data_IF_236024625807
#
_entry.id   IF_236024625807
#
_cell.length_a   1.000
_cell.length_b   1.000
_cell.length_c   1.000
_cell.angle_alpha   90.00
_cell.angle_beta   90.00
_cell.angle_gamma   90.00
#
_symmetry.space_group_name_H-M   'P 1'
#
loop_
_entity.id
_entity.type
_entity.pdbx_description
1 polymer ?
#
# COMPACT_ATOMS: atom_id res chain seq x y z
N UNK A 1 -19.27 -16.13 10.64
CA UNK A 1 -17.93 -16.64 10.61
C UNK A 1 -17.48 -15.08 10.66
N UNK A 2 -15.70 -15.16 11.34
CA UNK A 2 -15.24 -14.45 11.99
C UNK A 2 -14.27 -13.69 10.56
N UNK A 3 -14.04 -12.52 10.08
CA UNK A 3 -12.95 -11.58 9.29
C UNK A 3 -12.55 -10.18 9.89
N UNK A 4 -11.21 -10.08 10.01
CA UNK A 4 -10.46 -8.70 10.10
C UNK A 4 -10.10 -8.56 8.86
N UNK A 5 -10.36 -7.07 8.87
CA UNK A 5 -9.42 -6.32 7.59
C UNK A 5 -9.74 -5.23 7.70
N UNK A 6 -8.66 -4.25 6.96
CA UNK A 6 -8.38 -2.54 7.48
C UNK A 6 -9.81 -1.84 6.98
N UNK A 7 -10.31 -0.36 7.97
CA UNK A 7 -10.83 0.42 7.95
C UNK A 7 -10.62 1.21 6.18
N UNK A 8 -9.42 0.87 5.70
CA UNK A 8 -9.49 1.48 4.53
C UNK A 8 -10.58 1.12 3.66
N UNK A 9 -10.73 2.14 2.60
CA UNK A 9 -11.65 2.55 1.31
C UNK A 9 -11.68 1.28 0.28
N UNK A 10 -10.24 0.91 0.33
CA UNK A 10 -10.81 -0.39 -0.85
C UNK A 10 -11.47 -1.86 0.00
N UNK A 11 -10.85 -1.84 1.31
CA UNK A 11 -11.62 -3.20 2.14
C UNK A 11 -12.70 -2.95 2.27
N UNK A 12 -13.49 -2.08 2.81
CA UNK A 12 -14.90 -1.69 3.09
C UNK A 12 -15.56 -1.38 2.23
N UNK A 13 -14.76 -1.38 0.69
CA UNK A 13 -15.40 -1.59 -1.03
C UNK A 13 -15.72 -2.82 -1.34
N UNK A 14 -14.60 -3.54 -1.06
CA UNK A 14 -14.43 -5.38 -1.91
C UNK A 14 -15.68 -6.21 -0.86
N UNK A 15 -15.47 -5.55 0.91
CA UNK A 15 -15.95 -6.69 1.55
C UNK A 15 -17.71 -6.08 2.20
N UNK A 16 -18.16 -4.78 1.37
CA UNK A 16 -19.63 -4.38 1.79
C UNK A 16 -21.02 -5.31 1.40
N UNK A 17 -20.22 -5.95 0.29
CA UNK A 17 -21.69 -6.42 -0.14
C UNK A 17 -21.68 -7.77 0.70
N UNK A 18 -21.03 -8.36 1.15
CA UNK A 18 -20.74 -9.90 2.15
C UNK A 18 -20.94 -8.83 3.52
N UNK A 19 -20.54 -8.39 4.08
CA UNK A 19 -20.85 -7.54 5.61
C UNK A 19 -21.98 -7.31 5.80
N UNK A 20 -23.04 -7.21 4.38
CA UNK A 20 -24.43 -7.00 4.78
C UNK A 20 -25.20 -7.54 4.49
N UNK A 21 -24.82 -9.13 4.27
CA UNK A 21 -25.41 -10.11 3.89
C UNK A 21 -26.42 -9.95 2.61
N UNK A 22 -25.44 -9.69 1.70
CA UNK A 22 -25.88 -9.34 0.26
C UNK A 22 -25.87 -10.36 -1.31
N UNK A 23 -24.79 -11.02 -0.37
CA UNK A 23 -23.80 -12.54 -1.17
C UNK A 23 -24.63 -13.50 -0.78
N UNK A 24 -25.61 -14.09 -1.73
CA UNK A 24 -26.62 -15.35 -1.82
C UNK A 24 -25.65 -16.92 -0.91
N UNK A 25 -25.68 -16.96 -0.03
CA UNK A 25 -25.57 -18.52 0.47
C UNK A 25 -23.76 -18.44 1.19
N UNK A 26 -23.82 -17.05 1.18
CA UNK A 26 -22.60 -16.57 2.00
C UNK A 26 -22.96 -16.60 3.82
N UNK A 27 -21.79 -16.98 4.22
CA UNK A 27 -22.39 -17.16 6.03
C UNK A 27 -22.13 -15.84 6.02
N UNK A 28 -22.77 -14.75 7.73
CA UNK A 28 -23.23 -13.85 8.07
C UNK A 28 -21.32 -13.82 8.22
N UNK A 29 -20.83 -12.15 8.17
CA UNK A 29 -19.77 -11.86 8.85
C UNK A 29 -19.75 -11.16 10.03
N UNK A 30 -18.94 -11.81 10.96
CA UNK A 30 -18.56 -10.69 11.81
C UNK A 30 -17.18 -10.15 11.84
N UNK A 31 -17.27 -8.82 11.39
CA UNK A 31 -16.15 -8.27 11.37
C UNK A 31 -15.44 -7.36 12.09
N UNK A 32 -14.18 -7.20 12.28
CA UNK A 32 -13.18 -6.77 13.12
C UNK A 32 -12.38 -5.77 12.48
N UNK A 33 -12.37 -4.35 12.29
CA UNK A 33 -11.88 -3.44 11.62
C UNK A 33 -10.36 -3.03 12.56
N UNK A 34 -9.34 -4.02 11.80
CA UNK A 34 -7.48 -3.67 12.35
C UNK A 34 -6.82 -3.42 11.07
N UNK A 35 -6.00 -2.15 10.90
CA UNK A 35 -4.68 -1.84 10.70
C UNK A 35 -3.92 -3.41 10.20
N UNK A 36 -3.09 -3.39 9.08
CA UNK A 36 -2.44 -4.55 8.26
C UNK A 36 -1.52 -4.92 9.59
N UNK A 37 -0.38 -3.96 9.94
CA UNK A 37 0.74 -4.23 10.86
C UNK A 37 -0.25 -5.19 12.18
N UNK A 38 -1.35 -4.52 12.91
CA UNK A 38 -2.21 -5.43 14.03
C UNK A 38 -2.26 -6.93 13.22
N UNK A 39 -3.28 -7.13 12.08
CA UNK A 39 -3.66 -8.16 11.37
C UNK A 39 -2.14 -9.16 11.31
N UNK A 40 -0.87 -9.10 10.78
CA UNK A 40 0.09 -9.02 11.17
C UNK A 40 0.72 -9.85 12.05
N UNK A 41 0.29 -9.36 13.30
CA UNK A 41 1.01 -9.57 14.41
C UNK A 41 -0.11 -10.49 15.09
N UNK A 42 -1.55 -10.57 14.41
CA UNK A 42 -2.23 -11.83 14.97
C UNK A 42 -1.75 -13.03 14.16
N UNK A 43 -1.95 -12.98 12.79
CA UNK A 43 -1.36 -13.93 11.87
C UNK A 43 -0.17 -15.06 12.44
N UNK A 44 0.82 -14.16 12.79
CA UNK A 44 2.27 -14.73 12.98
C UNK A 44 2.15 -15.20 14.78
N UNK A 45 0.90 -15.28 15.22
CA UNK A 45 1.18 -15.60 16.51
C UNK A 45 0.06 -16.79 16.14
N UNK A 46 -0.36 -16.96 15.47
CA UNK A 46 -1.88 -17.77 15.43
C UNK A 46 -2.94 -17.45 15.94
N UNK A 47 -3.21 -15.94 16.42
CA UNK A 47 -4.27 -15.38 17.10
C UNK A 47 -5.26 -14.86 15.66
N UNK A 48 -6.30 -14.27 16.43
CA UNK A 48 -6.96 -13.19 15.51
C UNK A 48 -8.05 -14.32 14.69
N UNK A 49 -9.29 -13.57 13.91
CA UNK A 49 -10.14 -14.10 12.96
C UNK A 49 -9.50 -15.27 12.32
N UNK A 50 -10.31 -15.90 11.45
CA UNK A 50 -10.39 -17.08 10.94
C UNK A 50 -9.85 -16.74 9.32
N UNK A 51 -10.19 -15.33 9.17
CA UNK A 51 -10.22 -14.96 7.90
C UNK A 51 -9.40 -13.64 7.95
N UNK A 52 -8.27 -13.16 7.47
CA UNK A 52 -8.02 -12.04 7.86
C UNK A 52 -6.88 -11.51 6.29
N UNK A 53 -7.25 -10.09 6.41
CA UNK A 53 -6.17 -9.54 5.65
C UNK A 53 -4.96 -8.90 6.47
N UNK A 54 -3.38 -9.82 5.16
CA UNK A 54 -2.70 -9.31 5.76
C UNK A 54 -1.45 -8.76 4.97
N UNK A 55 -0.22 -8.24 4.74
CA UNK A 55 0.54 -8.02 4.04
C UNK A 55 1.40 -9.50 3.49
N UNK A 56 1.32 -9.36 2.06
CA UNK A 56 2.00 -10.05 1.50
C UNK A 56 3.23 -10.77 2.35
N UNK A 57 4.03 -9.84 2.29
CA UNK A 57 5.27 -10.00 3.10
C UNK A 57 5.17 -10.70 4.13
N UNK A 58 3.70 -11.07 4.59
CA UNK A 58 3.67 -11.82 6.10
C UNK A 58 3.21 -13.32 5.88
N UNK A 59 3.13 -13.21 4.81
CA UNK A 59 3.11 -14.89 4.30
C UNK A 59 4.00 -15.74 4.43
N UNK A 60 5.39 -15.82 3.70
CA UNK A 60 6.10 -16.74 4.46
C UNK A 60 6.48 -17.21 6.22
N UNK A 61 5.62 -16.20 6.77
CA UNK A 61 6.05 -16.88 7.95
C UNK A 61 4.73 -17.47 8.74
N UNK A 62 3.37 -17.55 7.73
CA UNK A 62 2.11 -18.00 8.37
C UNK A 62 1.78 -19.24 7.36
N UNK A 63 2.46 -19.89 5.99
CA UNK A 63 1.83 -20.80 5.42
C UNK A 63 1.58 -22.07 5.55
N UNK A 64 2.24 -22.19 6.68
CA UNK A 64 1.41 -23.50 7.62
C UNK A 64 0.19 -23.41 8.41
N UNK A 65 0.26 -22.59 8.51
CA UNK A 65 -1.50 -22.56 9.40
C UNK A 65 -2.30 -21.93 8.44
N UNK A 66 -2.09 -20.99 7.49
CA UNK A 66 -3.30 -20.28 6.67
C UNK A 66 -3.12 -20.48 5.43
N UNK A 67 -4.15 -20.28 4.46
CA UNK A 67 -3.93 -20.51 2.46
C UNK A 67 -4.44 -19.21 2.36
N UNK A 68 -3.94 -18.84 1.14
CA UNK A 68 -3.97 -17.81 0.34
C UNK A 68 -5.21 -17.97 -0.55
N UNK A 69 -6.37 -16.91 -0.05
CA UNK A 69 -7.35 -16.63 -0.73
C UNK A 69 -6.90 -15.82 -1.98
N UNK A 70 -7.01 -16.43 -3.40
CA UNK A 70 -6.96 -16.24 -4.64
C UNK A 70 -7.11 -14.95 -4.72
N UNK A 71 -8.25 -13.72 -4.05
CA UNK A 71 -8.85 -12.46 -4.56
C UNK A 71 -9.09 -12.47 -3.38
N UNK A 72 -9.74 -11.19 -3.43
CA UNK A 72 -9.83 -9.79 -2.32
C UNK A 72 -8.88 -8.90 -1.93
N UNK A 73 -7.72 -9.14 -2.17
CA UNK A 73 -6.75 -8.62 -2.20
C UNK A 73 -5.79 -7.56 -2.63
N UNK A 74 -4.84 -6.69 -2.22
CA UNK A 74 -4.97 -5.57 -2.90
C UNK A 74 -3.61 -5.95 -3.57
N UNK A 75 -3.63 -5.90 -5.11
CA UNK A 75 -2.43 -6.07 -5.86
C UNK A 75 -2.87 -5.40 -7.22
N UNK A 76 -1.90 -4.87 -8.33
CA UNK A 76 -2.07 -3.92 -9.25
C UNK A 76 -1.02 -3.26 -9.81
N UNK A 77 -0.81 -2.34 -10.49
CA UNK A 77 0.12 -1.38 -11.27
C UNK A 77 -0.24 0.34 -10.51
N UNK A 78 1.18 0.66 -10.62
CA UNK A 78 0.97 2.24 -10.45
C UNK A 78 0.59 2.32 -8.84
N UNK A 79 0.34 1.34 -7.95
CA UNK A 79 0.16 1.55 -6.74
C UNK A 79 1.21 0.95 -5.41
N UNK A 80 1.76 1.30 -5.85
CA UNK A 80 3.26 1.23 -5.01
C UNK A 80 3.05 2.15 -3.77
N UNK A 81 4.12 1.89 -2.71
CA UNK A 81 4.67 2.47 -1.79
C UNK A 81 5.50 3.93 -2.15
N UNK A 82 5.70 5.34 -1.43
CA UNK A 82 6.12 6.17 -2.02
C UNK A 82 7.46 6.99 -1.11
N UNK A 83 8.28 6.77 -1.35
CA UNK A 83 9.42 7.46 -0.54
C UNK A 83 9.62 9.24 -0.87
N UNK A 84 9.08 9.63 0.00
CA UNK A 84 9.09 10.92 0.19
C UNK A 84 9.78 11.85 1.19
N UNK A 85 10.02 13.28 0.58
CA UNK A 85 11.27 13.59 1.37
C UNK A 85 10.63 15.25 1.17
N UNK A 86 11.28 16.00 2.17
CA UNK A 86 10.93 17.64 2.45
C UNK A 86 11.37 18.41 1.14
N UNK A 87 10.31 18.72 0.20
CA UNK A 87 10.86 19.52 -1.16
C UNK A 87 11.72 21.19 -0.88
N UNK A 88 12.75 20.60 -2.28
CA UNK A 88 13.92 21.10 -2.17
C UNK A 88 14.66 21.31 -0.88
N UNK A 89 16.10 20.73 -1.59
CA UNK A 89 17.16 20.78 -0.51
C UNK A 89 17.26 21.62 0.90
N UNK A 90 16.63 21.50 1.67
CA UNK A 90 16.94 22.01 2.93
C UNK A 90 18.01 21.53 3.56
N UNK A 91 19.29 22.58 3.18
CA UNK A 91 20.11 22.71 3.91
C UNK A 91 19.32 23.14 5.26
N UNK A 92 20.05 22.58 6.06
CA UNK A 92 20.01 22.50 7.63
C UNK A 92 20.34 23.27 8.09
N UNK A 93 19.73 24.48 8.69
CA UNK A 93 20.00 25.61 9.31
C UNK A 93 21.40 25.49 10.30
N UNK A 94 22.13 24.52 10.42
CA UNK A 94 23.47 24.04 11.21
C UNK A 94 24.46 24.35 10.65
N UNK A 95 24.54 25.15 8.78
CA UNK A 95 25.51 24.83 8.41
C UNK A 95 25.70 26.56 7.58
N UNK A 96 24.62 27.60 8.29
CA UNK A 96 24.83 28.82 7.68
C UNK A 96 25.53 29.84 8.33
N UNK A 97 27.33 29.66 8.06
CA UNK A 97 27.60 31.19 8.54
C UNK A 97 27.51 32.02 7.26
N UNK A 98 26.88 33.49 7.74
CA UNK A 98 26.29 34.44 7.05
C UNK A 98 26.54 34.77 5.85
N UNK A 99 25.51 35.25 4.70
CA UNK A 99 25.45 36.54 4.23
C UNK A 99 24.63 37.40 3.73
N UNK A 100 23.93 37.81 4.03
CA UNK A 100 22.88 38.44 3.30
C UNK A 100 22.69 38.88 1.93
N UNK A 101 21.67 39.20 1.55
CA UNK A 101 20.89 39.50 0.41
C UNK A 101 21.14 38.70 -0.84
N UNK A 102 19.02 38.91 -1.32
CA UNK A 102 18.60 39.29 -2.12
C UNK A 102 17.41 39.47 -2.57
N UNK A 103 16.38 39.71 -2.03
CA UNK A 103 15.29 40.38 -2.70
C UNK A 103 14.72 40.22 -3.57
N UNK A 104 13.47 39.68 -4.56
CA UNK A 104 12.70 40.57 -5.52
C UNK A 104 12.38 38.97 -6.64
N UNK A 105 10.85 38.97 -6.63
CA UNK A 105 9.96 38.74 -7.14
C UNK A 105 8.76 37.41 -7.53
N UNK A 106 7.41 38.20 -6.93
CA UNK A 106 6.24 37.29 -7.37
C UNK A 106 6.33 38.29 -8.75
N UNK A 107 5.69 37.49 -9.87
CA UNK A 107 4.35 38.15 -10.46
C UNK A 107 3.68 37.06 -11.13
N UNK A 108 2.06 37.33 -11.25
CA UNK A 108 0.99 36.64 -10.87
C UNK A 108 0.80 35.73 -12.92
N UNK A 109 0.18 34.99 -12.88
CA UNK A 109 -0.78 34.72 -13.97
C UNK A 109 -2.21 33.78 -13.33
N UNK A 110 -2.80 34.53 -13.52
CA UNK A 110 -4.29 33.94 -12.87
C UNK A 110 -5.12 33.48 -14.92
N UNK A 111 -5.51 32.37 -13.95
CA UNK A 111 -6.73 31.85 -14.80
C UNK A 111 -6.74 30.60 -16.37
N UNK A 112 -7.64 30.16 -15.78
CA UNK A 112 -8.24 29.44 -16.93
C UNK A 112 -9.29 27.99 -16.11
N UNK A 113 -10.80 28.34 -16.13
CA UNK A 113 -11.87 27.46 -15.82
C UNK A 113 -12.13 26.34 -16.93
N UNK A 114 -12.22 25.23 -16.41
CA UNK A 114 -12.42 24.25 -17.02
C UNK A 114 -12.48 22.60 -16.70
N UNK A 115 -13.85 22.15 -16.13
CA UNK A 115 -14.06 20.74 -15.97
C UNK A 115 -13.50 19.70 -16.38
N UNK A 116 -12.69 19.08 -16.20
CA UNK A 116 -12.31 17.68 -17.18
C UNK A 116 -13.59 16.57 -17.20
N UNK A 117 -14.23 16.30 -18.39
CA UNK A 117 -14.91 15.30 -18.77
C UNK A 117 -13.92 13.74 -18.36
N UNK A 118 -15.21 12.93 -17.96
CA UNK A 118 -14.76 11.55 -17.12
C UNK A 118 -13.83 10.89 -18.47
N UNK A 119 -12.08 11.14 -18.26
CA UNK A 119 -11.83 10.07 -19.37
C UNK A 119 -10.19 10.27 -19.62
N UNK A 120 -9.62 10.54 -18.64
CA UNK A 120 -8.04 10.67 -18.24
C UNK A 120 -7.87 10.67 -17.13
N UNK A 121 -7.44 9.30 -15.88
CA UNK A 121 -6.99 9.26 -15.22
C UNK A 121 -5.42 9.79 -15.60
N UNK A 122 -4.77 11.29 -15.16
CA UNK A 122 -3.41 11.23 -14.85
C UNK A 122 -2.90 10.33 -14.69
N UNK A 123 -2.09 9.25 -15.28
CA UNK A 123 -1.14 8.30 -15.00
C UNK A 123 0.06 9.54 -14.91
N UNK A 124 0.46 9.53 -13.77
CA UNK A 124 1.59 9.95 -13.36
C UNK A 124 2.90 9.13 -13.84
N UNK A 125 3.37 9.42 -14.96
CA UNK A 125 4.02 8.86 -15.89
C UNK A 125 5.20 8.69 -14.51
N UNK A 126 5.35 7.72 -14.43
CA UNK A 126 6.26 6.95 -12.97
C UNK A 126 7.98 7.30 -13.51
N UNK A 127 7.86 8.47 -13.85
CA UNK A 127 9.93 8.76 -13.63
C UNK A 127 9.58 9.80 -12.03
N UNK A 128 10.93 9.00 -11.45
CA UNK A 128 11.41 9.65 -10.08
C UNK A 128 11.39 10.95 -10.58
N UNK A 129 11.26 11.54 -9.68
CA UNK A 129 11.23 13.74 -9.64
C UNK A 129 12.61 13.67 -10.25
N UNK A 130 13.06 14.34 -11.80
CA UNK A 130 14.13 14.59 -11.82
C UNK A 130 15.05 14.97 -11.35
N UNK A 131 15.90 14.30 -10.49
CA UNK A 131 16.65 14.88 -10.16
C UNK A 131 17.26 14.53 -8.52
N UNK A 132 16.60 13.77 -7.96
CA UNK A 132 16.97 13.02 -6.35
C UNK A 132 17.75 11.63 -6.35
N UNK A 133 18.60 11.66 -6.46
CA UNK A 133 19.44 10.33 -6.45
C UNK A 133 19.80 9.65 -5.25
N UNK A 134 18.94 8.29 -5.38
CA UNK A 134 18.89 7.07 -4.18
C UNK A 134 20.13 7.60 -2.87
N UNK A 135 21.07 7.78 -3.35
CA UNK A 135 22.52 7.63 -2.71
C UNK A 135 22.44 8.52 -1.59
N UNK A 136 21.55 9.53 -2.23
CA UNK A 136 21.00 10.69 -0.75
C UNK A 136 21.03 10.34 0.73
N UNK A 137 20.02 8.64 0.40
CA UNK A 137 19.64 8.39 1.55
C UNK A 137 20.76 7.81 2.35
N UNK A 138 22.05 7.47 1.88
CA UNK A 138 22.85 6.93 2.39
C UNK A 138 23.45 7.39 4.22
N UNK A 139 23.06 7.12 5.06
CA UNK A 139 23.37 7.54 6.49
C UNK A 139 22.04 7.88 6.53
N UNK A 140 21.06 8.74 6.38
CA UNK A 140 20.13 8.87 6.71
C UNK A 140 18.79 7.83 7.56
N UNK A 141 18.07 8.97 7.48
CA UNK A 141 16.65 8.31 8.61
C UNK A 141 15.51 8.48 7.68
N UNK A 142 15.09 7.05 8.06
CA UNK A 142 13.96 6.93 6.58
C UNK A 142 12.76 6.84 8.01
N UNK A 143 11.35 6.86 7.74
CA UNK A 143 10.43 6.75 8.86
C UNK A 143 9.95 5.58 7.86
N UNK A 144 9.35 4.63 8.63
CA UNK A 144 8.47 3.51 8.14
C UNK A 144 6.86 3.42 8.90
N UNK A 145 6.08 2.55 8.03
CA UNK A 145 5.07 2.51 8.86
C UNK A 145 4.74 1.38 9.97
N UNK A 146 5.28 0.57 9.30
CA UNK A 146 5.42 -1.01 10.22
C UNK A 146 7.37 -1.25 9.55
N UNK A 147 7.63 -2.71 10.02
CA UNK A 147 8.66 -3.32 9.62
C UNK A 147 8.45 -4.66 9.58
N UNK A 148 7.45 -4.93 9.07
CA UNK A 148 6.37 -6.51 8.44
C UNK A 148 5.58 -6.21 7.75
N UNK A 149 5.68 -4.59 6.97
CA UNK A 149 4.70 -4.58 5.90
C UNK A 149 5.41 -4.99 4.79
N UNK A 150 4.50 -5.27 3.49
CA UNK A 150 4.92 -5.17 2.16
C UNK A 150 5.63 -3.97 1.60
N UNK A 151 5.24 -3.04 2.31
CA UNK A 151 5.85 -1.77 1.94
C UNK A 151 7.23 -1.61 1.97
N UNK A 152 7.45 -1.99 3.69
CA UNK A 152 9.18 -2.32 3.74
C UNK A 152 9.80 -2.92 3.30
N UNK A 153 9.19 -4.47 2.96
CA UNK A 153 9.52 -5.08 2.09
C UNK A 153 10.16 -5.11 0.95
N UNK A 154 9.38 -4.07 0.35
CA UNK A 154 10.17 -3.16 -1.27
C UNK A 154 10.96 -2.43 -1.34
N UNK A 155 10.85 -1.62 0.05
CA UNK A 155 12.09 -0.87 0.18
C UNK A 155 13.09 -1.80 0.51
N UNK A 156 13.12 -2.48 1.01
CA UNK A 156 14.62 -2.69 1.77
C UNK A 156 15.15 -3.57 0.44
N UNK A 157 14.06 -4.51 -0.44
CA UNK A 157 14.79 -4.67 -1.81
C UNK A 157 15.35 -3.30 -2.65
N UNK A 158 14.59 -2.51 -3.13
CA UNK A 158 14.99 -1.69 -3.67
C UNK A 158 16.05 -0.62 -2.88
N UNK A 159 16.68 -0.30 -1.75
CA UNK A 159 17.58 0.52 -1.16
C UNK A 159 18.91 -0.67 -1.98
N UNK A 160 18.73 -2.09 -1.70
CA UNK A 160 19.89 -2.87 -1.86
C UNK A 160 20.42 -2.70 -3.04
N UNK A 161 19.83 -2.36 -4.27
CA UNK A 161 20.43 -1.72 -5.47
C UNK A 161 20.17 -0.85 -5.87
N UNK A 162 19.97 0.66 -4.62
CA UNK A 162 19.71 1.96 -5.58
C UNK A 162 21.11 2.76 -4.52
N UNK A 163 20.64 2.15 -2.82
CA UNK A 163 21.70 3.33 -2.35
C UNK A 163 22.59 2.21 -1.71
N UNK A 164 24.04 3.71 -2.40
CA UNK A 164 25.43 3.13 -1.93
C UNK A 164 25.23 2.47 -0.25
N UNK A 165 25.83 1.48 -0.21
CA UNK A 165 25.57 0.85 1.18
C UNK A 165 24.40 0.39 1.95
N UNK A 166 23.63 0.60 1.23
CA UNK A 166 22.41 -0.29 1.62
C UNK A 166 21.26 0.70 2.23
N UNK A 167 20.71 -0.22 3.55
CA UNK A 167 19.35 0.14 3.88
C UNK A 167 20.14 1.26 4.88
N UNK A 168 18.93 2.69 4.89
CA UNK A 168 19.37 3.64 5.96
C UNK A 168 19.15 3.22 7.13
N UNK A 169 19.30 4.83 7.81
CA UNK A 169 18.65 4.22 9.20
C UNK A 169 17.13 4.39 9.09
N UNK A 170 16.48 3.24 10.04
CA UNK A 170 15.14 3.21 9.78
C UNK A 170 14.72 3.44 11.05
N UNK A 171 13.51 3.67 11.48
CA UNK A 171 12.48 4.40 12.63
C UNK A 171 10.92 4.07 12.07
N UNK A 172 10.54 3.34 12.96
CA UNK A 172 8.79 2.66 12.84
C UNK A 172 8.28 3.86 13.35
N UNK A 173 7.32 4.42 12.58
CA UNK A 173 6.10 5.47 13.35
C UNK A 173 5.08 5.48 12.75
N UNK A 174 4.19 5.51 13.60
CA UNK A 174 2.20 5.43 12.98
C UNK A 174 2.47 6.24 11.91
N UNK A 175 1.57 5.50 10.91
CA UNK A 175 1.40 6.18 9.43
C UNK A 175 0.88 7.19 9.39
N UNK A 176 0.08 8.30 10.32
CA UNK A 176 -0.37 9.59 10.60
C UNK A 176 0.92 10.62 10.59
N UNK A 177 1.78 9.93 11.90
CA UNK A 177 3.19 10.62 11.78
C UNK A 177 4.02 11.15 10.83
N UNK A 178 4.39 9.91 9.55
CA UNK A 178 5.44 10.17 8.76
C UNK A 178 5.53 11.29 8.16
N UNK A 179 4.06 11.56 7.53
CA UNK A 179 4.69 12.64 6.98
C UNK A 179 4.34 13.92 7.33
N UNK A 180 4.29 14.37 8.35
CA UNK A 180 4.37 15.68 9.19
C UNK A 180 5.78 15.54 10.40
N UNK A 181 6.80 14.49 10.79
CA UNK A 181 7.89 14.12 10.91
C UNK A 181 8.71 14.51 9.58
N UNK A 182 8.22 13.95 8.63
CA UNK A 182 9.28 14.05 7.17
C UNK A 182 8.96 16.38 6.87
N UNK A 183 7.94 16.67 6.66
CA UNK A 183 7.76 18.00 6.96
C UNK A 183 8.59 19.03 7.77
N UNK A 184 8.71 18.47 9.08
CA UNK A 184 9.04 19.09 10.36
C UNK A 184 10.57 19.01 10.04
N UNK A 185 10.85 18.37 9.53
CA UNK A 185 12.83 17.95 9.44
C UNK A 185 13.29 16.49 10.37
N UNK A 186 12.17 16.18 11.46
CA UNK A 186 12.91 14.98 12.86
C UNK A 186 13.22 14.09 11.95
N UNK A 187 12.68 13.47 10.25
CA UNK A 187 13.26 12.32 9.80
C UNK A 187 13.41 13.32 8.38
N UNK A 188 14.66 12.58 7.62
CA UNK A 188 15.26 12.84 6.18
C UNK A 188 13.84 12.44 5.05
N UNK A 189 13.22 11.32 5.39
CA UNK A 189 12.49 10.69 4.46
C UNK A 189 11.35 9.63 5.11
N UNK A 190 10.34 9.42 4.36
CA UNK A 190 9.26 8.69 4.62
C UNK A 190 8.86 7.47 3.93
N UNK A 191 8.63 6.60 3.86
CA UNK A 191 7.61 5.73 3.40
C UNK A 191 6.25 5.34 3.44
N UNK A 192 5.64 5.98 2.31
CA UNK A 192 3.72 5.98 2.81
C UNK A 192 3.45 5.36 1.72
N UNK A 193 2.29 4.99 2.39
CA UNK A 193 1.58 4.10 1.70
C UNK A 193 -0.51 4.55 1.64
N UNK A 194 -1.17 3.94 1.07
CA UNK A 194 -2.76 4.44 0.90
C UNK A 194 -3.27 5.55 0.40
N UNK A 195 -3.38 6.97 1.41
CA UNK A 195 -4.35 7.71 0.91
C UNK A 195 -2.90 9.07 0.69
N UNK A 196 -1.86 8.75 1.56
CA UNK A 196 -1.17 9.20 1.33
C UNK A 196 -0.30 9.79 0.03
N UNK A 197 -0.32 9.04 -0.96
CA UNK A 197 -0.46 8.57 -2.17
C UNK A 197 -0.82 9.88 -3.31
N UNK A 198 -1.65 10.46 -1.93
CA UNK A 198 -2.56 11.30 -3.50
C UNK A 198 -3.01 12.81 -2.66
N UNK A 199 -2.15 12.71 -0.59
CA UNK A 199 -1.80 14.22 0.00
C UNK A 199 -1.13 14.18 0.57
N UNK A 200 -0.01 13.67 -0.41
CA UNK A 200 1.60 14.40 0.38
C UNK A 200 2.01 15.80 -0.26
N UNK A 201 1.20 16.02 -1.34
CA UNK A 201 1.45 17.35 -1.83
C UNK A 201 1.13 18.44 -0.74
N UNK A 202 -0.30 18.31 -0.48
CA UNK A 202 -0.88 19.12 0.80
C UNK A 202 0.39 19.04 1.92
N UNK A 203 1.17 18.48 2.22
CA UNK A 203 2.72 18.51 3.15
C UNK A 203 3.47 19.18 2.77
N UNK A 204 3.26 19.48 1.25
CA UNK A 204 4.47 20.18 1.03
C UNK A 204 5.81 19.53 0.85
N UNK A 205 5.62 18.11 0.80
CA UNK A 205 6.60 17.43 0.24
C UNK A 205 6.89 16.53 -1.24
N UNK A 206 7.75 16.24 -1.59
CA UNK A 206 8.10 15.89 -2.82
C UNK A 206 8.52 14.16 -2.64
N UNK A 207 7.78 13.66 -3.69
CA UNK A 207 8.22 12.28 -4.01
C UNK A 207 9.33 12.20 -4.51
N UNK A 208 10.60 10.93 -3.74
CA UNK A 208 11.74 10.90 -4.38
C UNK A 208 11.94 9.42 -5.34
N UNK A 209 10.99 8.70 -4.76
CA UNK A 209 10.82 7.32 -5.54
C UNK A 209 9.38 6.89 -5.14
N UNK A 210 9.24 5.79 -6.24
CA UNK A 210 7.51 5.04 -6.33
C UNK A 210 8.18 3.96 -6.34
N UNK A 211 7.92 2.87 -5.52
CA UNK A 211 8.28 1.56 -5.42
C UNK A 211 7.49 0.58 -6.04
N UNK A 212 6.45 0.97 -6.70
CA UNK A 212 5.92 0.43 -7.68
C UNK A 212 5.87 0.37 -9.12
N UNK A 213 6.69 1.95 -9.41
CA UNK A 213 7.08 2.25 -10.99
C UNK A 213 8.57 0.94 -10.74
N UNK A 214 9.42 1.55 -9.96
CA UNK A 214 10.82 0.41 -9.86
C UNK A 214 10.11 -0.64 -9.58
N UNK A 215 9.30 -1.52 -9.32
CA UNK A 215 8.67 -2.71 -9.24
C UNK A 215 8.65 -3.49 -10.92
N UNK A 216 7.73 -2.45 -11.32
CA UNK A 216 6.69 -2.72 -12.12
C UNK A 216 8.29 -2.58 -13.76
N UNK A 217 9.48 -1.66 -13.51
CA UNK A 217 10.55 -1.52 -14.41
C UNK A 217 11.27 -2.22 -14.38
N UNK A 218 11.45 -2.91 -13.21
CA UNK A 218 12.84 -3.87 -13.00
C UNK A 218 12.32 -5.36 -12.81
N UNK A 219 10.52 -6.20 -13.33
CA UNK A 219 10.06 -7.21 -13.51
C UNK A 219 9.30 -7.41 -13.97
N UNK A 220 8.95 -6.26 -14.86
CA UNK A 220 7.79 -6.43 -15.73
C UNK A 220 5.75 -6.29 -15.33
N UNK A 221 6.05 -7.58 -13.99
CA UNK A 221 5.29 -7.83 -12.82
C UNK A 221 4.49 -6.48 -12.11
N UNK A 222 3.24 -6.65 -11.89
CA UNK A 222 2.39 -6.08 -10.94
C UNK A 222 2.84 -6.43 -9.43
N UNK A 223 2.82 -5.32 -8.75
CA UNK A 223 2.89 -5.24 -7.62
C UNK A 223 1.78 -5.27 -6.12
N UNK A 224 2.60 -6.92 -5.93
CA UNK A 224 1.53 -7.25 -4.69
C UNK A 224 2.07 -6.19 -3.49
N UNK A 225 0.68 -6.44 -2.78
CA UNK A 225 0.72 -5.22 -0.93
C UNK A 225 0.02 -6.31 -0.16
N UNK A 226 -1.23 -6.19 -0.52
CA UNK A 226 -2.25 -6.96 0.76
C UNK A 226 -2.77 -8.60 0.41
N UNK A 227 -2.82 -9.16 1.22
CA UNK A 227 -3.45 -10.67 0.83
C UNK A 227 -4.42 -10.96 1.43
N UNK A 228 -5.64 -11.56 0.98
CA UNK A 228 -6.15 -12.61 2.42
C UNK A 228 -6.01 -13.75 2.24
N UNK A 229 -6.14 -13.92 3.90
CA UNK A 229 -6.00 -15.54 4.35
C UNK A 229 -6.95 -16.56 5.14
N UNK A 230 -7.28 -17.62 4.50
CA UNK A 230 -7.87 -18.21 5.74
C UNK A 230 -7.10 -19.40 6.17
N UNK A 231 -7.76 -19.86 7.67
CA UNK A 231 -6.99 -20.55 8.94
C UNK A 231 -7.08 -21.75 7.23
N UNK A 232 -5.68 -22.83 7.60
CA UNK A 232 -6.05 -24.08 6.85
C UNK A 232 -7.28 -25.01 7.37
N UNK A 233 -7.80 -25.74 6.17
CA UNK A 233 -8.91 -26.70 6.59
C UNK A 233 -10.33 -25.90 6.40
N UNK A 234 -10.31 -24.78 6.14
CA UNK A 234 -11.76 -23.83 5.71
C UNK A 234 -12.23 -24.20 4.28
N UNK A 235 -13.00 -23.80 3.94
CA UNK A 235 -13.57 -24.16 2.00
C UNK A 235 -13.10 -23.09 1.74
N UNK A 236 -11.90 -22.82 1.31
CA UNK A 236 -11.15 -22.06 0.06
C UNK A 236 -11.52 -21.39 -0.78
N UNK A 237 -12.29 -22.90 -1.53
CA UNK A 237 -12.93 -22.29 -2.87
C UNK A 237 -14.87 -21.70 -2.45
N UNK A 238 -15.18 -21.78 -1.35
CA UNK A 238 -16.19 -21.25 -1.00
C UNK A 238 -15.53 -19.84 -0.55
N UNK A 239 -14.70 -19.42 0.11
CA UNK A 239 -14.60 -17.95 0.39
C UNK A 239 -13.76 -17.40 -0.87
N UNK A 240 -13.34 -18.08 -1.82
CA UNK A 240 -12.88 -17.31 -2.99
C UNK A 240 -14.87 -16.94 -3.90
N UNK A 241 -15.46 -17.87 -3.97
CA UNK A 241 -16.44 -17.55 -4.76
C UNK A 241 -17.42 -16.32 -3.91
N UNK A 242 -17.60 -16.35 -2.53
CA UNK A 242 -18.14 -15.47 -1.71
C UNK A 242 -17.38 -13.65 -1.90
N UNK A 243 -16.21 -13.94 -1.90
CA UNK A 243 -15.26 -12.87 -2.01
C UNK A 243 -15.62 -12.23 -3.47
N UNK A 244 -15.29 -12.78 -4.30
CA UNK A 244 -15.96 -12.64 -5.84
C UNK A 244 -16.85 -12.31 -5.65
N UNK A 245 -18.05 -12.68 -5.67
CA UNK A 245 -18.66 -12.27 -5.43
C UNK A 245 -19.47 -10.50 -5.06
N UNK A 246 -18.77 -10.63 -3.99
CA UNK A 246 -18.84 -9.31 -3.21
C UNK A 246 -18.17 -8.08 -4.22
N UNK A 247 -16.84 -8.48 -4.71
CA UNK A 247 -16.00 -6.95 -5.48
C UNK A 247 -17.01 -7.19 -6.84
N UNK A 248 -17.66 -7.96 -7.61
CA UNK A 248 -18.30 -7.61 -8.42
C UNK A 248 -20.19 -7.57 -8.31
N UNK A 249 -20.06 -7.51 -6.97
CA UNK A 249 -21.53 -6.69 -6.37
C UNK A 249 -20.93 -5.41 -6.41
N UNK A 250 -19.72 -4.86 -5.62
CA UNK A 250 -19.30 -3.31 -5.45
C UNK A 250 -19.11 -2.66 -7.05
N UNK A 251 -18.83 -3.01 -7.80
CA UNK A 251 -18.57 -2.76 -9.08
C UNK A 251 -19.79 -2.18 -10.05
N UNK A 252 -21.07 -3.52 -9.62
CA UNK A 252 -22.12 -3.09 -10.72
C UNK A 252 -23.22 -2.15 -9.40
N UNK A 253 -22.52 -2.14 -8.25
CA UNK A 253 -23.62 -0.85 -7.36
C UNK A 253 -22.31 -0.35 -6.48
N UNK A 254 -21.34 0.34 -6.81
CA UNK A 254 -20.50 1.19 -6.68
C UNK A 254 -21.34 3.01 -5.36
N UNK A 255 -22.40 2.72 -5.69
CA UNK A 255 -23.03 3.67 -4.48
C UNK A 255 -23.55 3.06 -3.46
N UNK A 256 -23.66 1.67 -3.80
CA UNK A 256 -23.92 0.74 -2.12
C UNK A 256 -23.33 1.05 -1.12
N UNK A 257 -22.08 1.29 -1.24
CA UNK A 257 -21.16 0.95 -0.42
C UNK A 257 -20.60 1.90 0.26
N UNK A 258 -20.70 3.65 -0.57
CA UNK A 258 -20.60 4.96 -0.40
C UNK A 258 -20.48 5.11 1.03
N UNK A 259 -21.92 4.87 2.12
CA UNK A 259 -21.94 5.24 3.16
C UNK A 259 -20.94 4.23 4.17
N UNK A 260 -21.14 2.63 3.54
CA UNK A 260 -20.64 2.44 4.63
C UNK A 260 -18.61 2.70 4.79
N UNK A 261 -18.42 2.54 3.07
CA UNK A 261 -16.91 3.12 2.95
C UNK A 261 -16.59 4.31 3.67
N UNK A 262 -17.50 5.50 3.52
CA UNK A 262 -17.17 6.76 4.23
C UNK A 262 -17.22 6.76 5.91
N UNK A 263 -18.02 5.82 6.38
CA UNK A 263 -17.98 5.60 8.03
C UNK A 263 -16.54 5.06 8.55
N UNK A 264 -16.00 4.38 8.02
CA UNK A 264 -14.45 3.84 7.98
C UNK A 264 -13.40 4.62 7.68
N UNK A 265 -13.77 4.94 6.32
CA UNK A 265 -12.48 5.88 6.11
C UNK A 265 -11.56 6.76 6.38
N UNK A 266 -10.91 6.83 7.98
CA UNK A 266 -10.79 7.22 8.49
C UNK A 266 -10.26 9.04 8.06
N UNK A 267 -11.12 9.67 8.04
CA UNK A 267 -11.21 11.17 7.71
C UNK A 267 -11.14 11.62 6.31
N UNK A 268 -11.10 10.37 5.95
CA UNK A 268 -10.41 10.47 3.70
C UNK A 268 -11.84 11.46 3.20
N UNK A 269 -11.68 12.42 2.66
CA UNK A 269 -12.59 13.00 1.94
C UNK A 269 -13.29 11.95 0.37
N UNK A 270 -14.70 11.84 0.47
CA UNK A 270 -15.37 10.55 -0.43
C UNK A 270 -14.45 10.98 -1.90
N UNK A 271 -13.78 12.35 -2.72
CA UNK A 271 -12.93 11.89 -3.60
C UNK A 271 -11.74 11.21 -2.76
N UNK A 272 -10.49 11.23 -2.16
CA UNK A 272 -10.04 10.59 -2.28
C UNK A 272 -10.01 9.10 -1.59
N UNK A 273 -11.30 8.81 -1.11
CA UNK A 273 -11.65 7.56 -0.74
C UNK A 273 -11.88 6.57 -2.39
N UNK A 274 -12.46 7.62 -3.36
CA UNK A 274 -12.94 6.48 -4.77
C UNK A 274 -11.62 6.91 -5.55
N UNK A 275 -10.77 7.92 -4.97
CA UNK A 275 -9.27 7.53 -6.47
C UNK A 275 -8.52 6.09 -5.12
N UNK A 276 -9.00 6.33 -4.23
CA UNK A 276 -8.11 4.75 -3.32
C UNK A 276 -8.78 3.56 -4.03
N UNK A 277 -10.25 3.45 -3.84
CA UNK A 277 -10.40 2.49 -4.46
C UNK A 277 -10.59 2.12 -6.08
N UNK A 278 -10.41 3.18 -6.80
CA UNK A 278 -9.81 2.97 -8.28
C UNK A 278 -8.45 2.51 -8.82
N UNK A 279 -7.71 2.95 -7.50
CA UNK A 279 -6.29 2.15 -7.80
C UNK A 279 -6.38 1.19 -6.86
N UNK A 280 -6.61 0.59 -6.27
CA UNK A 280 -6.23 -0.36 -5.45
C UNK A 280 -7.62 -1.86 -5.54
N UNK A 281 -8.72 -1.44 -6.07
CA UNK A 281 -9.58 -2.66 -6.35
C UNK A 281 -9.82 -2.67 -7.87
N UNK A 282 -9.49 -3.59 -8.73
CA UNK A 282 -9.10 -3.99 -10.00
C UNK A 282 -9.07 -5.51 -10.16
N UNK A 283 -8.93 -5.85 -11.22
CA UNK A 283 -9.08 -7.07 -11.92
C UNK A 283 -8.45 -8.46 -10.83
N UNK A 284 -7.07 -8.01 -10.58
CA UNK A 284 -6.41 -8.80 -9.74
C UNK A 284 -7.28 -8.82 -8.29
N UNK A 285 -7.96 -7.91 -7.66
CA UNK A 285 -8.59 -7.96 -6.65
C UNK A 285 -9.66 -9.03 -6.87
N UNK A 286 -10.56 -9.39 -7.81
CA UNK A 286 -11.73 -9.93 -8.20
C UNK A 286 -11.04 -11.47 -8.28
N UNK A 287 -9.63 -11.92 -8.90
CA UNK A 287 -8.85 -12.47 -8.80
C UNK A 287 -7.36 -12.65 -9.16
N UNK A 288 -6.40 -13.48 -8.64
CA UNK A 288 -5.30 -12.89 -8.84
C UNK A 288 -4.67 -13.78 -9.88
N UNK A 289 -5.36 -14.79 -10.74
CA UNK A 289 -4.88 -15.23 -11.68
C UNK A 289 -3.19 -16.10 -12.02
N UNK A 290 -3.24 -16.37 -12.91
CA UNK A 290 -2.24 -16.78 -13.28
C UNK A 290 -0.71 -15.34 -12.81
N UNK A 291 -0.72 -13.81 -13.32
CA UNK A 291 0.03 -13.32 -13.59
C UNK A 291 0.44 -12.37 -11.86
N UNK A 292 -1.42 -12.29 -11.21
CA UNK A 292 -0.70 -12.23 -9.56
C UNK A 292 -0.10 -13.01 -8.86
N UNK A 293 -0.02 -14.64 -9.24
CA UNK A 293 0.24 -15.38 -8.66
C UNK A 293 1.82 -15.39 -8.87
N UNK A 294 2.04 -15.04 -10.41
CA UNK A 294 3.79 -14.87 -10.55
C UNK A 294 4.62 -13.61 -9.59
N UNK A 295 3.86 -12.59 -9.77
CA UNK A 295 4.16 -11.99 -8.89
C UNK A 295 4.22 -11.29 -7.51
N UNK A 296 3.58 -12.66 -6.98
CA UNK A 296 3.49 -13.01 -5.35
C UNK A 296 4.63 -13.82 -5.29
N UNK A 297 4.61 -14.72 -6.19
CA UNK A 297 6.26 -15.89 -5.94
C UNK A 297 7.22 -15.32 -5.76
N UNK A 298 7.58 -14.18 -7.21
CA UNK A 298 8.48 -13.24 -7.79
C UNK A 298 8.86 -12.21 -6.68
N UNK A 299 8.26 -11.62 -5.85
CA UNK A 299 8.28 -10.71 -4.86
C UNK A 299 9.12 -11.65 -3.56
N UNK A 300 8.64 -12.90 -3.17
CA UNK A 300 8.08 -13.55 -1.75
C UNK A 300 9.67 -14.39 -2.25
N UNK A 301 9.83 -15.00 -3.22
CA UNK A 301 11.13 -16.09 -3.90
C UNK A 301 12.10 -14.90 -4.03
N UNK A 302 12.32 -13.91 -4.58
CA UNK A 302 13.31 -12.79 -4.13
C UNK A 302 13.60 -12.49 -2.60
N UNK A 303 12.40 -11.64 -1.92
CA UNK A 303 12.55 -11.95 -0.77
C UNK A 303 13.11 -13.04 -0.03
N UNK A 304 13.22 -14.04 -0.28
CA UNK A 304 13.94 -15.64 0.63
C UNK A 304 15.24 -15.72 0.44
N UNK A 305 15.28 -15.33 -1.38
CA UNK A 305 17.24 -15.75 -1.75
C UNK A 305 18.01 -14.02 -1.04
N UNK A 306 16.98 -13.50 -1.01
CA UNK A 306 17.97 -11.98 -0.04
C UNK A 306 18.24 -12.01 1.52
N UNK A 307 17.15 -13.16 1.85
CA UNK A 307 17.03 -13.44 3.59
C UNK A 307 16.52 -12.70 4.25
N UNK A 308 15.17 -11.99 4.11
CA UNK A 308 14.47 -11.05 4.67
C UNK A 308 13.12 -11.69 4.87
N UNK A 309 12.72 -12.66 4.15
CA UNK A 309 11.72 -13.03 4.81
C UNK A 309 12.33 -14.71 4.98
N UNK A 310 11.66 -15.36 5.45
CA UNK A 310 11.62 -17.31 5.57
C UNK A 310 11.48 -17.80 4.34
N UNK A 311 12.39 -18.81 3.89
CA UNK A 311 12.38 -19.59 2.81
C UNK A 311 11.18 -20.20 2.90
N UNK A 312 10.38 -20.61 1.65
CA UNK A 312 8.83 -21.12 1.91
C UNK A 312 9.17 -22.01 0.46
N UNK A 313 7.54 -22.94 0.91
CA UNK A 313 7.70 -23.83 -0.05
C UNK A 313 6.13 -22.93 -1.15
N UNK A 314 6.88 -22.62 -2.73
CA UNK A 314 5.95 -21.48 -3.56
C UNK A 314 4.33 -22.42 -3.64
N UNK A 315 4.60 -23.70 -3.53
CA UNK A 315 3.18 -24.73 -3.81
C UNK A 315 2.39 -24.29 -2.94
N UNK A 316 2.61 -23.74 -1.64
CA UNK A 316 1.72 -23.48 -0.45
C UNK A 316 0.66 -22.31 -0.95
N UNK A 317 1.46 -21.56 -2.06
CA UNK A 317 0.50 -20.18 -2.51
C UNK A 317 -0.96 -20.13 -3.53
N UNK A 318 -0.78 -21.48 -3.57
CA UNK A 318 -1.96 -22.43 -4.28
C UNK A 318 -2.75 -23.79 -3.99
N UNK A 319 -2.40 -23.78 -2.68
CA UNK A 319 -2.96 -24.21 -2.07
C UNK A 319 -4.62 -24.22 -1.07
#
# INVERSE_FOLDING_TARGET
MKIAYSPCPNDTFVFHAWAHGLIQGAPELDVTYADIDITNGWAAKGEGPEVMKISYAALPYVLDQYALIPCGGALGRGCGPLVLTAGGGAVRLSDADGSKDDNARLSEASGVTGLPTAGSAHAHSGASAPGMDPGWLSGRTVAVPSDRSTAYLLFRLWAAQQIPGGLPNIVVLPFHEIMPAVRDGKVDAGLVIHEARFTYPDYGLTLMADMGTWWEADTGLPIPLGAIIARRGMDVEALTRWTQASVEYAWANPAASAEYVQKYAQEMSPEVARFHIGLYVNEFTRSLGEDGLRAVESLLGRAASEGLVPKFDPALLRA
#
